data_IF_063336011360
#
_entry.id   IF_063336011360
#
_cell.length_a   1.000
_cell.length_b   1.000
_cell.length_c   1.000
_cell.angle_alpha   90.00
_cell.angle_beta   90.00
_cell.angle_gamma   90.00
#
_symmetry.space_group_name_H-M   'P 1'
#
loop_
_entity.id
_entity.type
_entity.pdbx_description
1 polymer ?
#
# COMPACT_ATOMS: atom_id res chain seq x y z
N UNK A 1 15.96 -23.61 -4.16
CA UNK A 1 16.09 -22.07 -3.37
C UNK A 1 15.54 -21.08 -3.16
N UNK A 2 15.36 -20.97 -1.77
CA UNK A 2 13.80 -19.48 -2.12
C UNK A 2 14.62 -18.40 -2.44
N UNK A 3 13.57 -17.79 -3.01
CA UNK A 3 13.68 -16.54 -3.24
C UNK A 3 13.97 -15.61 -2.20
N UNK A 4 14.46 -14.50 -2.54
CA UNK A 4 15.18 -13.44 -1.56
C UNK A 4 14.18 -12.23 -1.95
N UNK A 5 14.18 -11.79 -0.95
CA UNK A 5 12.87 -10.06 -1.41
C UNK A 5 14.03 -9.34 -2.42
N UNK A 6 15.61 -9.43 -2.74
CA UNK A 6 16.12 -9.09 -4.01
C UNK A 6 15.53 -9.75 -4.89
N UNK A 7 15.12 -10.94 -5.40
CA UNK A 7 14.78 -11.62 -6.48
C UNK A 7 13.55 -11.44 -6.91
N UNK A 8 12.71 -10.81 -5.69
CA UNK A 8 11.15 -10.73 -6.08
C UNK A 8 11.03 -9.23 -6.55
N UNK A 9 11.56 -8.16 -5.97
CA UNK A 9 11.82 -7.12 -6.39
C UNK A 9 12.27 -6.76 -7.67
N UNK A 10 13.59 -7.78 -8.14
CA UNK A 10 14.52 -7.63 -9.87
C UNK A 10 13.07 -8.03 -10.68
N UNK A 11 12.42 -8.69 -9.90
CA UNK A 11 11.39 -9.59 -11.07
C UNK A 11 9.92 -8.68 -11.16
N UNK A 12 9.92 -7.81 -10.23
CA UNK A 12 8.56 -7.16 -10.42
C UNK A 12 9.05 -5.80 -11.44
N UNK A 13 10.51 -5.78 -10.70
CA UNK A 13 10.87 -4.25 -11.72
C UNK A 13 10.62 -4.95 -12.82
N UNK A 14 11.49 -6.02 -13.35
CA UNK A 14 11.99 -6.33 -15.04
C UNK A 14 9.86 -6.12 -15.39
N UNK A 15 9.43 -7.11 -14.89
CA UNK A 15 7.88 -6.92 -15.43
C UNK A 15 6.66 -5.49 -15.75
N UNK A 16 7.27 -5.14 -14.70
CA UNK A 16 6.87 -3.80 -14.98
C UNK A 16 7.62 -2.53 -15.17
N UNK A 17 8.88 -2.75 -16.18
CA UNK A 17 9.41 -2.06 -16.49
C UNK A 17 9.52 -1.02 -15.43
N UNK A 18 9.60 -0.89 -13.88
CA UNK A 18 9.41 -0.11 -13.11
C UNK A 18 10.71 0.36 -11.92
N UNK A 19 10.85 1.25 -11.90
CA UNK A 19 11.80 1.76 -10.03
C UNK A 19 10.60 2.27 -9.40
N UNK A 20 9.57 2.13 -9.43
CA UNK A 20 9.07 3.13 -8.65
C UNK A 20 8.38 2.53 -7.56
N UNK A 21 8.33 3.18 -6.13
CA UNK A 21 8.00 2.49 -4.76
C UNK A 21 6.53 3.53 -4.43
N UNK A 22 5.54 2.98 -4.31
CA UNK A 22 4.31 3.66 -3.68
C UNK A 22 4.73 3.68 -2.45
N UNK A 23 4.38 4.96 -2.11
CA UNK A 23 4.09 5.36 -0.06
C UNK A 23 2.38 4.46 0.38
N UNK A 24 1.99 4.15 1.12
CA UNK A 24 0.89 3.31 1.55
C UNK A 24 0.67 4.42 3.06
N UNK A 25 0.83 5.67 2.75
CA UNK A 25 0.81 6.30 4.24
C UNK A 25 -0.90 6.97 4.28
N UNK A 26 -2.09 6.43 4.89
CA UNK A 26 -2.95 7.25 4.62
C UNK A 26 -3.19 8.04 6.02
N UNK A 27 -3.52 8.89 5.69
CA UNK A 27 -4.21 10.14 7.05
C UNK A 27 -5.69 10.10 6.73
N UNK A 28 -6.47 9.53 7.84
CA UNK A 28 -8.18 9.36 8.08
C UNK A 28 -8.58 11.05 7.75
N UNK A 29 -8.23 11.85 8.21
CA UNK A 29 -8.92 13.20 7.86
C UNK A 29 -8.75 14.09 6.46
N UNK A 30 -7.63 13.56 5.59
CA UNK A 30 -7.24 13.31 4.35
C UNK A 30 -7.93 12.75 3.29
N UNK A 31 -8.32 11.49 3.51
CA UNK A 31 -8.97 9.93 2.97
C UNK A 31 -10.50 10.92 1.97
N UNK A 32 -10.59 10.57 0.23
CA UNK A 32 -11.67 10.23 -0.46
C UNK A 32 -12.56 10.12 -0.16
N UNK A 33 -14.00 10.96 -0.39
CA UNK A 33 -14.67 11.18 0.21
C UNK A 33 -15.62 9.58 -0.05
N UNK A 34 -15.14 8.92 -1.77
CA UNK A 34 -15.55 7.43 -1.78
C UNK A 34 -15.28 6.47 -1.26
N UNK A 35 -13.84 6.66 -0.07
CA UNK A 35 -13.56 5.38 0.63
C UNK A 35 -14.37 5.66 2.24
N UNK A 36 -14.13 6.98 2.56
CA UNK A 36 -14.83 7.67 4.27
C UNK A 36 -16.17 6.51 4.37
N UNK A 37 -17.16 5.90 3.45
CA UNK A 37 -18.15 5.48 4.17
C UNK A 37 -17.97 3.91 4.14
N UNK A 38 -16.68 3.62 3.63
CA UNK A 38 -16.55 1.99 3.70
C UNK A 38 -16.35 1.72 5.68
N UNK A 39 -16.60 0.34 5.17
CA UNK A 39 -16.69 -0.41 6.82
C UNK A 39 -15.16 -0.68 7.37
N UNK A 40 -14.09 -0.41 6.57
CA UNK A 40 -13.11 0.05 7.11
C UNK A 40 -12.07 1.06 5.89
N UNK A 41 -12.46 2.22 6.37
CA UNK A 41 -11.88 3.72 5.40
C UNK A 41 -10.40 3.14 5.13
N UNK A 42 -9.42 3.24 6.04
CA UNK A 42 -7.94 2.89 5.67
C UNK A 42 -7.83 1.64 4.59
N UNK A 43 -8.10 0.79 5.07
CA UNK A 43 -7.93 -0.70 3.96
C UNK A 43 -8.57 -0.18 2.93
N UNK A 44 -9.73 0.27 2.62
CA UNK A 44 -10.42 0.10 1.38
C UNK A 44 -9.89 1.50 0.45
N UNK A 45 -9.02 2.49 1.24
CA UNK A 45 -8.02 3.58 0.39
C UNK A 45 -6.30 2.45 0.44
N UNK A 46 -5.82 2.25 0.63
CA UNK A 46 -4.77 1.26 0.69
C UNK A 46 -4.84 0.81 -0.33
N UNK A 47 -5.90 -0.52 -0.30
CA UNK A 47 -5.81 -1.33 -1.37
C UNK A 47 -6.54 -0.87 -2.57
N UNK A 48 -7.41 0.62 -2.49
CA UNK A 48 -7.81 0.98 -3.93
C UNK A 48 -6.09 1.47 -4.90
N UNK A 49 -5.43 2.14 -3.80
CA UNK A 49 -4.05 2.60 -4.34
C UNK A 49 -3.43 1.21 -4.98
N UNK A 50 -3.46 0.50 -4.46
CA UNK A 50 -2.50 -0.85 -4.35
C UNK A 50 -3.10 -1.65 -5.62
N UNK A 51 -4.38 -1.87 -6.18
CA UNK A 51 -5.71 -2.20 -7.38
C UNK A 51 -5.13 -1.54 -8.51
N UNK A 52 -4.46 -0.09 -8.10
CA UNK A 52 -4.98 0.82 -9.74
C UNK A 52 -3.41 0.99 -9.56
N UNK A 53 -2.31 0.75 -8.97
CA UNK A 53 -0.99 0.74 -9.18
C UNK A 53 0.33 -0.27 -9.75
N UNK A 54 -0.55 -1.34 -9.48
CA UNK A 54 0.26 -2.86 -9.41
C UNK A 54 0.81 -3.01 -10.19
N UNK A 55 0.44 -2.42 -11.64
CA UNK A 55 0.98 -2.83 -12.89
C UNK A 55 2.31 -1.94 -13.32
N UNK A 56 2.19 -0.88 -12.82
CA UNK A 56 3.31 -0.08 -12.75
C UNK A 56 4.25 0.26 -11.37
N UNK A 57 4.32 -0.29 -10.63
CA UNK A 57 4.99 -0.20 -9.66
C UNK A 57 6.07 -1.63 -9.16
N UNK A 58 7.18 -1.30 -8.51
CA UNK A 58 8.14 -2.18 -8.40
C UNK A 58 8.04 -2.72 -6.78
N UNK A 59 7.42 -2.24 -6.15
CA UNK A 59 7.48 -2.58 -4.36
C UNK A 59 6.03 -1.12 -3.69
N UNK A 60 5.92 -1.35 -3.01
CA UNK A 60 4.92 -0.80 -1.97
C UNK A 60 5.58 -0.43 -0.62
N UNK A 61 5.99 0.76 0.05
CA UNK A 61 6.32 1.00 1.12
C UNK A 61 5.17 1.76 2.23
N UNK A 62 4.82 0.73 2.96
CA UNK A 62 3.69 1.56 3.73
C UNK A 62 4.64 2.23 5.40
N UNK A 63 4.28 2.85 5.88
CA UNK A 63 4.92 4.01 6.66
C UNK A 63 3.69 3.38 8.03
N UNK A 64 4.54 2.40 8.88
CA UNK A 64 3.82 2.13 10.06
C UNK A 64 3.01 3.45 11.01
N UNK A 65 4.19 4.73 10.73
CA UNK A 65 3.20 5.32 11.63
C UNK A 65 1.65 5.96 11.39
N UNK A 66 1.74 6.27 10.63
CA UNK A 66 0.19 6.56 9.54
C UNK A 66 -0.99 5.71 9.95
N UNK A 67 -0.69 4.27 9.93
CA UNK A 67 -1.53 3.16 10.91
C UNK A 67 -1.39 3.01 12.18
N UNK A 68 -0.48 3.03 13.13
CA UNK A 68 -0.59 3.07 14.44
C UNK A 68 -1.05 4.37 14.82
N UNK A 69 -1.27 5.29 14.20
CA UNK A 69 -1.91 6.50 15.06
C UNK A 69 -3.63 6.28 14.97
N UNK A 70 -4.20 5.22 14.27
CA UNK A 70 -5.43 4.98 14.08
C UNK A 70 -5.82 3.67 15.60
N UNK A 71 -4.70 2.94 15.83
CA UNK A 71 -4.92 2.45 17.01
C UNK A 71 -4.97 1.03 16.32
N UNK A 72 -5.60 -0.06 17.45
CA UNK A 72 -6.03 -1.23 16.62
C UNK A 72 -6.47 -1.35 15.32
N UNK A 73 -7.74 -0.81 15.33
CA UNK A 73 -7.85 -0.78 14.17
C UNK A 73 -7.58 -0.44 12.54
N UNK A 74 -6.78 0.49 12.84
CA UNK A 74 -4.87 1.10 11.74
C UNK A 74 -4.26 0.13 11.53
N UNK A 75 -3.66 -0.60 13.08
CA UNK A 75 -3.27 -1.74 12.85
C UNK A 75 -3.56 -2.98 11.85
N UNK A 76 -4.59 -3.65 12.27
CA UNK A 76 -5.66 -4.59 11.91
C UNK A 76 -6.20 -4.27 10.12
N UNK A 77 -6.05 -3.00 9.47
CA UNK A 77 -6.09 -2.33 8.33
C UNK A 77 -4.66 -2.47 7.74
N UNK A 78 -3.42 -2.57 8.22
CA UNK A 78 -2.45 -2.57 7.51
C UNK A 78 -2.11 -4.37 7.32
#
# INVERSE_FOLDING_TARGET
MSTTFIDKLREAQDRNRSWVCVGLDPVMGQLPACVQQAENPLLAFGRAIVEATADVVSAFKPNLAFWLAEGLPGLAAL
#
